data_IF_460588950820
#
_entry.id   IF_460588950820
#
_cell.length_a   1.000
_cell.length_b   1.000
_cell.length_c   1.000
_cell.angle_alpha   90.00
_cell.angle_beta   90.00
_cell.angle_gamma   90.00
#
_symmetry.space_group_name_H-M   'P 1'
#
loop_
_entity.id
_entity.type
_entity.pdbx_description
1 polymer ?
#
# COMPACT_ATOMS: atom_id res chain seq x y z
N UNK A 1 3.00 -24.48 6.11
CA UNK A 1 1.88 -24.29 4.94
C UNK A 1 3.06 -23.96 3.58
N UNK A 2 3.46 -23.81 2.34
CA UNK A 2 4.62 -23.31 2.12
C UNK A 2 3.40 -21.81 1.42
N UNK A 3 4.04 -20.87 1.19
CA UNK A 3 3.37 -19.96 0.66
C UNK A 3 3.24 -20.04 -1.06
N UNK A 4 2.33 -20.00 -1.62
CA UNK A 4 2.00 -20.17 -3.10
C UNK A 4 2.37 -18.69 -3.67
N UNK A 5 3.20 -18.76 -4.88
CA UNK A 5 2.75 -17.73 -5.99
C UNK A 5 1.89 -16.77 -6.44
N UNK A 6 1.36 -15.54 -6.06
CA UNK A 6 -0.10 -15.17 -6.26
C UNK A 6 -1.59 -14.79 -5.43
N UNK A 7 -0.86 -15.54 -4.06
CA UNK A 7 -1.55 -15.40 -2.90
C UNK A 7 -1.74 -14.43 -2.25
N UNK A 8 -3.10 -14.14 -1.91
CA UNK A 8 -2.86 -12.96 -0.16
C UNK A 8 -3.19 -13.58 0.78
N UNK A 9 -2.23 -13.31 1.59
CA UNK A 9 -2.05 -13.71 2.75
C UNK A 9 -2.70 -12.23 3.72
N UNK A 10 -4.05 -12.61 4.63
CA UNK A 10 -4.86 -11.56 5.35
C UNK A 10 -4.31 -11.89 7.06
N UNK A 11 -4.52 -10.67 7.81
CA UNK A 11 -4.31 -10.95 9.15
C UNK A 11 -2.65 -11.33 9.61
N UNK A 12 -1.91 -10.65 8.65
CA UNK A 12 -0.28 -10.73 8.76
C UNK A 12 0.18 -9.93 10.18
N UNK A 13 0.89 -10.25 10.46
CA UNK A 13 1.91 -9.76 11.56
C UNK A 13 3.27 -8.77 11.38
N UNK A 14 3.66 -7.83 11.91
CA UNK A 14 5.11 -7.27 11.21
C UNK A 14 5.30 -7.40 12.49
N UNK A 15 6.93 -8.40 12.58
CA UNK A 15 7.26 -8.76 13.40
C UNK A 15 8.73 -7.94 13.91
N UNK A 16 9.12 -7.51 12.75
CA UNK A 16 10.36 -6.63 13.12
C UNK A 16 10.52 -5.77 11.84
N UNK A 17 11.28 -4.40 11.86
CA UNK A 17 11.49 -3.34 10.72
C UNK A 17 13.03 -3.30 10.42
N UNK A 18 13.26 -3.29 9.45
CA UNK A 18 14.85 -3.36 8.93
C UNK A 18 14.96 -2.81 8.10
N UNK A 19 16.44 -1.39 7.91
CA UNK A 19 16.35 -0.59 6.95
C UNK A 19 16.31 -1.16 5.54
N UNK A 20 15.87 -2.60 4.87
CA UNK A 20 15.86 -2.77 3.50
C UNK A 20 14.30 -3.38 3.23
N UNK A 21 13.37 -3.73 4.40
CA UNK A 21 12.00 -4.28 4.66
C UNK A 21 11.50 -4.72 6.12
N UNK A 22 10.74 -5.41 6.36
CA UNK A 22 10.08 -6.12 7.18
C UNK A 22 9.66 -7.63 6.97
N UNK A 23 10.26 -7.98 8.58
CA UNK A 23 10.07 -9.41 8.75
C UNK A 23 8.43 -9.81 9.07
N UNK A 24 7.12 -10.18 8.48
CA UNK A 24 6.06 -10.44 8.48
C UNK A 24 5.46 -11.91 8.37
N UNK A 25 4.65 -12.05 9.93
CA UNK A 25 4.44 -13.23 10.10
C UNK A 25 2.93 -13.58 9.33
N UNK A 26 3.06 -14.51 8.22
CA UNK A 26 1.79 -14.89 7.57
C UNK A 26 1.15 -16.05 7.83
N UNK A 27 1.60 -16.58 8.51
CA UNK A 27 0.57 -17.86 9.59
C UNK A 27 1.45 -18.15 10.95
N UNK A 28 0.96 -18.89 11.92
CA UNK A 28 1.51 -19.02 13.16
C UNK A 28 3.32 -20.11 12.73
N UNK A 29 3.98 -19.27 13.24
CA UNK A 29 5.85 -19.47 13.20
C UNK A 29 6.08 -20.01 11.44
N UNK A 30 5.85 -18.50 10.41
CA UNK A 30 5.71 -18.48 9.72
C UNK A 30 6.18 -17.21 9.06
N UNK A 31 7.65 -16.72 9.19
CA UNK A 31 8.14 -15.32 8.68
C UNK A 31 7.76 -15.16 7.31
N UNK A 32 8.10 -14.11 6.39
CA UNK A 32 8.42 -13.69 5.17
C UNK A 32 9.26 -12.38 5.45
N UNK A 33 10.15 -12.83 4.02
CA UNK A 33 10.30 -11.00 4.43
C UNK A 33 10.15 -10.12 3.11
N UNK A 34 8.98 -9.00 3.03
CA UNK A 34 9.13 -8.07 2.46
C UNK A 34 10.03 -7.45 1.87
N UNK A 35 10.71 -7.35 1.10
CA UNK A 35 11.93 -6.19 0.25
C UNK A 35 11.09 -4.91 0.67
N UNK A 36 11.61 -3.18 1.04
CA UNK A 36 11.03 -2.29 0.61
C UNK A 36 11.55 -1.99 -0.38
N UNK A 37 10.71 -1.94 -2.22
CA UNK A 37 11.60 -1.23 -2.99
C UNK A 37 12.17 -0.40 -3.02
N UNK A 38 12.90 0.37 -2.00
CA UNK A 38 13.92 0.86 -1.87
C UNK A 38 15.04 0.47 -1.98
N UNK A 39 15.64 0.68 -3.76
CA UNK A 39 17.09 0.21 -3.95
C UNK A 39 17.94 0.91 -3.97
N UNK A 40 18.64 1.10 -2.58
CA UNK A 40 20.29 1.52 -3.01
C UNK A 40 20.44 0.52 -3.70
N UNK A 41 20.81 0.53 -5.37
CA UNK A 41 21.60 -0.37 -6.27
C UNK A 41 23.33 -0.09 -5.33
N UNK A 42 23.77 -1.26 -5.62
CA UNK A 42 25.50 -0.88 -4.58
C UNK A 42 26.02 -0.51 -5.72
N UNK A 43 26.08 1.22 -5.50
CA UNK A 43 27.35 2.04 -6.51
C UNK A 43 26.55 3.02 -6.88
N UNK A 44 25.12 3.16 -6.39
CA UNK A 44 24.63 4.45 -7.31
C UNK A 44 24.10 5.02 -5.37
N UNK A 45 24.87 5.96 -4.94
CA UNK A 45 24.09 7.19 -3.98
C UNK A 45 22.74 7.99 -4.54
N UNK A 46 22.02 7.41 -4.53
CA UNK A 46 21.18 8.11 -4.69
C UNK A 46 21.03 8.84 -3.66
N UNK A 47 20.69 10.07 -4.24
CA UNK A 47 20.45 11.60 -2.96
C UNK A 47 19.58 10.84 -2.55
N UNK A 48 19.52 11.37 -0.57
CA UNK A 48 18.71 10.64 0.25
C UNK A 48 17.35 11.56 -0.36
N UNK A 49 16.16 10.78 -0.22
CA UNK A 49 15.32 11.34 -0.72
C UNK A 49 14.83 12.84 0.26
N UNK A 50 14.44 14.22 -0.35
CA UNK A 50 14.14 15.17 0.31
C UNK A 50 13.18 14.50 1.85
N UNK A 51 13.51 15.56 3.28
CA UNK A 51 13.02 15.20 4.13
C UNK A 51 11.49 14.91 4.23
N UNK A 52 10.75 15.56 2.82
CA UNK A 52 9.56 15.76 2.60
C UNK A 52 8.72 15.01 1.70
N UNK A 53 9.42 14.08 0.95
CA UNK A 53 8.90 13.57 -0.11
C UNK A 53 7.82 11.78 0.02
N UNK A 54 6.38 12.82 0.33
CA UNK A 54 5.48 11.60 -0.10
C UNK A 54 5.30 10.64 -0.59
N UNK A 55 5.43 9.36 -1.14
CA UNK A 55 5.49 8.42 -1.58
C UNK A 55 3.80 7.68 -1.62
N UNK A 56 3.52 7.38 -0.41
CA UNK A 56 2.14 6.59 -0.24
C UNK A 56 1.34 7.14 0.77
N UNK A 57 0.27 7.17 0.35
CA UNK A 57 -0.88 8.32 1.08
C UNK A 57 -1.95 6.91 1.05
N UNK A 58 -2.57 7.06 2.29
CA UNK A 58 -3.96 6.03 2.93
C UNK A 58 -5.12 7.02 2.75
N UNK A 59 -5.92 7.43 1.54
CA UNK A 59 -6.95 7.62 1.35
C UNK A 59 -8.44 7.12 2.06
N UNK A 60 -8.36 7.08 3.21
CA UNK A 60 -9.57 6.81 4.19
C UNK A 60 -11.41 6.82 3.64
N UNK A 61 -11.22 7.72 2.70
CA UNK A 61 -12.66 7.59 2.27
C UNK A 61 -12.65 8.13 0.76
N UNK A 62 -12.20 7.32 0.14
CA UNK A 62 -11.55 7.43 -1.48
C UNK A 62 -12.93 8.05 -2.10
N UNK A 63 -14.17 7.68 -1.57
CA UNK A 63 -15.40 7.44 -2.39
C UNK A 63 -15.66 7.07 -4.07
N UNK A 64 -15.46 8.47 -4.80
CA UNK A 64 -14.70 7.77 -6.15
C UNK A 64 -13.30 7.67 -6.80
N UNK A 65 -12.52 8.05 -5.89
CA UNK A 65 -10.95 8.07 -6.20
C UNK A 65 -10.38 9.36 -6.43
N UNK A 66 -10.98 10.12 -6.33
CA UNK A 66 -10.75 12.09 -6.67
C UNK A 66 -9.67 12.71 -6.11
N UNK A 67 -9.07 12.16 -4.76
CA UNK A 67 -8.05 12.25 -4.40
C UNK A 67 -6.73 11.82 -4.98
N UNK A 68 -6.92 10.71 -5.47
CA UNK A 68 -5.25 10.22 -6.23
C UNK A 68 -5.71 10.61 -7.64
N UNK A 69 -6.90 11.21 -8.34
CA UNK A 69 -6.84 11.87 -9.62
C UNK A 69 -6.19 13.17 -9.91
N UNK A 70 -6.56 13.46 -8.59
CA UNK A 70 -5.80 15.42 -8.35
C UNK A 70 -4.68 15.39 -8.18
N UNK A 71 -4.19 13.91 -7.71
CA UNK A 71 -2.42 13.99 -7.61
C UNK A 71 -1.99 13.94 -8.66
N UNK A 72 -2.52 13.02 -9.94
CA UNK A 72 -2.06 12.44 -10.99
C UNK A 72 -1.81 13.79 -11.78
N UNK A 73 -2.89 14.54 -11.48
CA UNK A 73 -3.25 16.05 -12.82
C UNK A 73 -2.45 16.63 -11.99
N UNK A 74 -1.73 16.94 -10.74
CA UNK A 74 -0.93 17.67 -10.39
C UNK A 74 1.09 17.15 -10.53
N UNK A 75 0.53 16.28 -11.58
CA UNK A 75 2.15 15.41 -12.04
C UNK A 75 2.86 14.77 -10.54
N UNK A 76 1.93 14.56 -9.56
CA UNK A 76 2.58 13.41 -8.64
C UNK A 76 2.43 12.18 -8.49
N UNK A 77 3.68 11.77 -8.65
CA UNK A 77 3.64 10.41 -8.56
C UNK A 77 3.81 9.48 -7.68
N UNK A 78 2.48 9.49 -6.55
CA UNK A 78 2.05 8.76 -5.04
C UNK A 78 1.40 7.60 -4.90
N UNK A 79 1.87 6.64 -4.40
CA UNK A 79 0.74 5.22 -4.47
C UNK A 79 -0.39 6.01 -3.77
N UNK A 80 -1.58 5.49 -4.08
CA UNK A 80 -2.48 5.64 -3.41
C UNK A 80 -3.55 4.30 -2.87
N UNK A 81 -3.79 4.11 -1.76
CA UNK A 81 -4.62 3.06 -1.26
C UNK A 81 -6.13 3.68 -1.18
N UNK A 82 -7.25 3.26 -1.90
CA UNK A 82 -8.65 3.90 -1.37
C UNK A 82 -9.15 3.27 -0.80
N UNK A 83 -9.84 4.09 0.22
CA UNK A 83 -10.50 2.98 1.37
C UNK A 83 -11.83 3.50 0.94
N UNK A 84 -12.61 2.55 0.56
CA UNK A 84 -14.34 2.85 0.82
C UNK A 84 -14.82 1.92 1.96
N UNK A 85 -15.55 2.98 2.58
CA UNK A 85 -16.00 2.49 4.11
C UNK A 85 -17.01 1.19 3.31
N UNK A 86 -17.29 0.23 4.06
CA UNK A 86 -18.48 -0.44 4.59
C UNK A 86 -19.70 -0.12 4.30
N UNK A 87 -19.99 0.67 5.38
CA UNK A 87 -21.16 1.69 6.46
C UNK A 87 -21.59 2.05 4.81
N UNK A 88 -21.39 2.73 3.87
CA UNK A 88 -21.63 3.45 2.75
C UNK A 88 -22.34 2.86 1.42
N UNK A 89 -22.50 3.83 0.45
CA UNK A 89 -22.63 3.67 -0.75
C UNK A 89 -21.28 2.75 -1.50
N UNK A 90 -21.38 1.92 -2.05
CA UNK A 90 -20.66 0.99 -2.73
C UNK A 90 -19.61 1.49 -3.77
N UNK A 91 -18.54 2.35 -4.01
CA UNK A 91 -17.78 3.00 -5.14
C UNK A 91 -16.63 2.25 -5.33
N UNK A 92 -15.99 1.03 -4.50
CA UNK A 92 -15.14 0.59 -5.34
C UNK A 92 -14.97 0.13 -6.86
N UNK A 93 -15.95 -0.42 -7.08
CA UNK A 93 -16.43 -0.99 -8.77
C UNK A 93 -15.64 0.12 -9.49
N UNK A 94 -16.19 1.41 -8.91
CA UNK A 94 -15.67 2.74 -10.38
C UNK A 94 -14.13 3.53 -9.93
N UNK A 95 -13.52 2.77 -8.21
CA UNK A 95 -12.48 3.16 -8.25
C UNK A 95 -11.27 1.99 -8.96
N UNK A 96 -11.64 0.61 -8.74
CA UNK A 96 -10.94 -0.35 -10.04
C UNK A 96 -11.16 0.26 -11.24
N UNK A 97 -12.68 0.59 -11.87
CA UNK A 97 -12.62 0.93 -13.21
C UNK A 97 -11.73 1.82 -13.69
N UNK A 98 -11.54 3.13 -13.12
CA UNK A 98 -10.72 3.86 -13.51
C UNK A 98 -8.73 3.78 -13.54
N UNK A 99 -8.52 2.31 -12.92
CA UNK A 99 -7.59 1.77 -12.77
C UNK A 99 -6.69 1.99 -11.36
N UNK A 100 -7.34 2.41 -10.46
CA UNK A 100 -7.05 2.62 -9.29
C UNK A 100 -6.95 1.82 -8.08
N UNK A 101 -6.22 1.59 -7.39
CA UNK A 101 -5.87 0.62 -6.18
C UNK A 101 -7.22 0.91 -5.08
N UNK A 102 -8.12 0.12 -4.45
CA UNK A 102 -8.87 0.44 -3.64
C UNK A 102 -9.62 -0.75 -2.47
N UNK A 103 -9.58 -0.77 -1.34
CA UNK A 103 -10.35 -1.97 -0.51
C UNK A 103 -11.53 -1.49 -0.09
N UNK A 104 -12.41 -2.23 0.06
CA UNK A 104 -13.67 -2.21 1.19
C UNK A 104 -13.01 -2.25 1.99
N UNK A 105 -13.06 -1.09 3.46
CA UNK A 105 -13.05 -1.23 4.93
C UNK A 105 -13.45 -0.44 5.86
N UNK A 106 -13.73 -1.10 7.07
CA UNK A 106 -14.72 0.08 7.92
C UNK A 106 -13.41 0.06 9.01
N UNK A 107 -12.81 1.33 9.65
CA UNK A 107 -11.94 1.81 10.53
C UNK A 107 -12.75 1.68 11.87
N UNK A 108 -13.92 1.64 11.89
CA UNK A 108 -14.83 1.91 13.34
C UNK A 108 -15.44 0.65 13.83
N UNK A 109 -15.12 -0.45 13.29
CA UNK A 109 -15.14 -2.11 13.46
C UNK A 109 -14.20 -2.18 14.34
#
# INVERSE_FOLDING_TARGET
MVPAVGEIYRNCEIKSIAPYGAFVEIAPGREVWIFSDHPKRPGDEDPSPPYNMVRNVLDMNAHFGGFKSALLEAGKSIWVMNVVPTTGPNYHPLILDRGFVGVLYDWQV
#
